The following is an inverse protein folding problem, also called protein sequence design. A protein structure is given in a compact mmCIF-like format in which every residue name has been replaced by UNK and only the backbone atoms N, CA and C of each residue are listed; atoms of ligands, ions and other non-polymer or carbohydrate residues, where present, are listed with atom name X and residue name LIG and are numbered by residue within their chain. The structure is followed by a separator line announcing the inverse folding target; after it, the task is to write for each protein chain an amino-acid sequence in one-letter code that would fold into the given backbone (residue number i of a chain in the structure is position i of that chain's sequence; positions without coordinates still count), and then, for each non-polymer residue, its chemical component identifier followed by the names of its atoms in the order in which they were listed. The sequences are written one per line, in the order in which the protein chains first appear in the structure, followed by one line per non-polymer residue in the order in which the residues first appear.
data_IF_480122110779
#
_entry.id   IF_480122110779
#
_cell.length_a   1.000
_cell.length_b   1.000
_cell.length_c   1.000
_cell.angle_alpha   90.00
_cell.angle_beta   90.00
_cell.angle_gamma   90.00
#
_symmetry.space_group_name_H-M   'P 1'
#
loop_
_entity.id
_entity.type
_entity.pdbx_description
1 polymer ?
#
# COMPACT_ATOMS: atom_id res chain seq x y z
N UNK A 1 0.92 0.13 23.19
CA UNK A 1 1.32 1.38 22.57
C UNK A 1 2.44 1.84 23.12
N UNK A 2 3.30 2.33 22.57
CA UNK A 2 4.50 3.05 22.59
C UNK A 2 4.38 4.81 22.35
N UNK A 3 4.99 5.52 23.85
CA UNK A 3 4.90 6.33 23.90
C UNK A 3 5.60 7.71 23.13
N UNK A 4 5.18 8.86 22.95
CA UNK A 4 5.69 9.93 22.16
C UNK A 4 6.35 10.81 21.21
N UNK A 5 5.76 11.30 20.50
CA UNK A 5 5.88 12.22 19.57
C UNK A 5 4.50 11.58 18.21
N UNK A 6 3.74 12.65 18.43
CA UNK A 6 2.47 12.59 17.11
C UNK A 6 2.87 13.14 16.27
N UNK A 7 3.56 12.50 15.11
CA UNK A 7 3.93 13.84 14.25
C UNK A 7 2.74 13.39 13.57
N UNK A 8 1.72 14.66 12.89
CA UNK A 8 0.43 14.89 12.50
C UNK A 8 0.21 14.09 10.62
N UNK A 9 1.27 13.50 10.85
CA UNK A 9 1.43 12.90 9.13
C UNK A 9 1.99 11.53 9.28
N UNK A 10 1.61 10.84 10.03
CA UNK A 10 1.45 9.27 10.07
C UNK A 10 0.06 8.57 9.82
N UNK A 11 -0.03 7.48 8.79
CA UNK A 11 -1.25 6.84 9.46
C UNK A 11 -0.70 5.65 10.05
N UNK A 12 -1.53 5.05 10.84
CA UNK A 12 -1.30 3.87 11.77
C UNK A 12 -2.45 2.88 12.02
N UNK A 13 -2.33 1.91 11.92
CA UNK A 13 -3.44 0.57 12.12
C UNK A 13 -2.92 -0.28 12.52
N UNK A 14 -4.14 -0.72 13.68
CA UNK A 14 -3.51 -1.70 14.50
C UNK A 14 -4.23 -3.36 14.25
N UNK A 15 -4.02 -3.14 12.83
CA UNK A 15 -4.60 -4.49 12.10
C UNK A 15 -4.16 -4.70 10.63
N UNK A 16 -3.92 -5.81 10.04
CA UNK A 16 -3.66 -5.80 8.70
C UNK A 16 -5.15 -5.58 8.06
N UNK A 17 -5.10 -4.96 6.68
CA UNK A 17 -5.89 -4.76 5.84
C UNK A 17 -6.15 -5.62 5.51
N UNK A 18 -7.33 -5.96 5.07
CA UNK A 18 -8.85 -7.34 4.77
C UNK A 18 -8.87 -6.95 3.06
N UNK A 19 -9.02 -5.71 2.88
CA UNK A 19 -9.32 -5.58 1.16
C UNK A 19 -8.36 -4.35 0.94
N UNK A 20 -8.21 -4.36 -0.34
CA UNK A 20 -7.04 -3.21 -1.09
C UNK A 20 -7.60 -1.72 -1.11
N UNK A 21 -8.49 -1.20 -0.57
CA UNK A 21 -8.92 0.11 0.06
C UNK A 21 -8.35 0.28 0.99
N UNK A 22 -8.13 -0.86 2.16
CA UNK A 22 -7.23 -0.40 3.41
C UNK A 22 -6.08 -1.04 3.53
N UNK A 23 -5.21 -0.80 2.45
CA UNK A 23 -3.74 -1.16 2.07
C UNK A 23 -3.71 0.58 2.63
N UNK A 24 -2.27 0.45 2.58
CA UNK A 24 -1.05 1.65 3.16
C UNK A 24 -0.51 1.78 1.44
N UNK A 25 -0.82 3.24 0.69
CA UNK A 25 0.17 2.94 -0.80
C UNK A 25 1.41 3.86 -0.43
N UNK A 26 2.40 3.28 -1.31
CA UNK A 26 3.70 4.02 -1.24
C UNK A 26 3.66 4.12 -3.38
N UNK A 27 4.60 4.84 -3.50
CA UNK A 27 5.10 4.89 -4.72
C UNK A 27 6.50 6.11 -5.06
N UNK A 28 6.75 5.96 -6.28
CA UNK A 28 7.78 6.90 -6.69
C UNK A 28 7.39 7.53 -8.11
N UNK A 29 6.00 7.67 -8.36
CA UNK A 29 5.54 8.04 -9.42
C UNK A 29 5.09 7.21 -10.49
N UNK A 30 6.36 6.23 -11.04
CA UNK A 30 6.04 5.11 -12.16
C UNK A 30 6.02 3.46 -11.52
N UNK A 31 6.36 3.31 -10.15
CA UNK A 31 6.16 2.10 -9.78
C UNK A 31 4.96 2.44 -8.06
N UNK A 32 4.79 2.11 -7.81
CA UNK A 32 3.55 1.82 -6.73
C UNK A 32 3.44 0.34 -6.20
N UNK A 33 2.86 0.14 -4.95
CA UNK A 33 2.61 -1.14 -4.28
C UNK A 33 1.68 -0.37 -2.93
N UNK A 34 0.96 -1.07 -2.55
CA UNK A 34 -0.43 -1.28 -1.54
C UNK A 34 0.14 -2.53 -0.72
N UNK A 35 0.74 -1.87 0.50
CA UNK A 35 0.86 -2.66 1.57
C UNK A 35 -0.36 -3.21 2.64
N UNK A 36 -0.10 -4.74 2.60
CA UNK A 36 -1.77 -5.15 3.10
C UNK A 36 -1.11 -5.57 4.85
N UNK A 37 0.13 -5.96 5.40
CA UNK A 37 0.50 -6.16 6.48
C UNK A 37 -0.05 -6.78 7.11
N UNK A 38 -0.20 -8.20 6.43
CA UNK A 38 -0.02 -9.21 6.59
C UNK A 38 0.72 -10.32 7.56
N UNK A 39 0.51 -10.27 8.94
CA UNK A 39 1.47 -10.83 9.61
C UNK A 39 2.55 -12.20 9.95
N UNK A 40 1.81 -13.51 8.95
CA UNK A 40 1.73 -14.85 8.41
C UNK A 40 2.51 -14.67 6.88
N UNK A 41 1.76 -13.71 6.35
CA UNK A 41 2.45 -13.49 5.07
C UNK A 41 1.34 -12.50 4.58
N UNK A 42 2.86 -11.59 3.65
CA UNK A 42 2.29 -10.64 3.69
C UNK A 42 2.18 -10.78 2.10
N UNK A 43 1.47 -9.33 1.86
CA UNK A 43 0.60 -9.27 -0.18
C UNK A 43 1.16 -8.16 -0.38
N UNK A 44 2.08 -7.47 -1.04
CA UNK A 44 2.12 -6.10 -1.84
C UNK A 44 1.45 -6.12 -3.51
N UNK A 45 0.54 -5.40 -3.90
CA UNK A 45 -0.41 -5.27 -4.55
C UNK A 45 0.21 -4.23 -5.31
N UNK A 46 0.87 -4.69 -6.58
CA UNK A 46 1.63 -3.83 -7.19
C UNK A 46 1.12 -3.50 -8.73
N UNK A 47 1.86 -2.31 -8.71
CA UNK A 47 0.87 -1.11 -10.08
C UNK A 47 2.58 -0.91 -10.69
N UNK A 48 1.97 -0.28 -12.13
CA UNK A 48 3.10 0.45 -13.13
C UNK A 48 2.74 1.23 -13.91
N UNK A 49 3.10 2.68 -13.88
CA UNK A 49 2.25 3.53 -15.01
C UNK A 49 2.14 3.14 -16.28
N UNK A 50 3.03 2.12 -16.86
CA UNK A 50 3.12 1.97 -18.49
C UNK A 50 2.28 0.45 -18.68
N UNK A 51 2.26 -0.19 -17.43
CA UNK A 51 1.08 -1.27 -17.45
C UNK A 51 -0.38 -0.60 -17.95
N UNK A 52 -0.64 -0.56 -19.31
CA UNK A 52 -2.11 -0.46 -19.82
C UNK A 52 -2.34 -1.66 -21.23
N UNK A 53 -3.81 -1.80 -21.16
CA UNK A 53 -4.21 -3.26 -22.24
C UNK A 53 -3.99 -1.91 -23.80
N UNK A 54 -2.86 -2.58 -24.58
CA UNK A 54 -3.02 -1.79 -26.24
C UNK A 54 -4.25 -2.85 -26.71
N UNK A 55 -5.37 -1.98 -26.94
CA UNK A 55 -6.06 -2.38 -28.05
C UNK A 55 -5.71 -2.53 -29.90
N UNK A 56 -4.49 -3.50 -29.90
CA UNK A 56 -3.61 -3.48 -31.18
C UNK A 56 -5.19 -4.29 -32.56
N UNK A 57 -6.85 -3.46 -32.59
CA UNK A 57 -7.31 -3.49 -33.82
C UNK A 57 -6.96 -2.70 -35.18
#
# INVERSE_FOLDING_TARGET
MPDAFYNETRLWYGKPAAEWIEGLPIGNGRVAAMIMGGVKRERLALNHEWLWKADNR
#
